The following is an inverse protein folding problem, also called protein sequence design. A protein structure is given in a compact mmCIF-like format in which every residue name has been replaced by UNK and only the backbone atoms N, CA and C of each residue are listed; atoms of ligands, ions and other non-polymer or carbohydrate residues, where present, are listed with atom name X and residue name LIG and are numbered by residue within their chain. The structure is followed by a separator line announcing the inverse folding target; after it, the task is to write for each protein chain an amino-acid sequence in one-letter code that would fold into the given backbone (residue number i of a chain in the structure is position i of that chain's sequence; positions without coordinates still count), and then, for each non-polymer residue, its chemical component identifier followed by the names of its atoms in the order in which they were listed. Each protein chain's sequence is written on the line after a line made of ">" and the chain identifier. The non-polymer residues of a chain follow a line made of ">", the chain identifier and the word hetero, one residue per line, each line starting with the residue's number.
data_IF_545100672639
#
_entry.id   IF_545100672639
#
_cell.length_a   1.000
_cell.length_b   1.000
_cell.length_c   1.000
_cell.angle_alpha   90.00
_cell.angle_beta   90.00
_cell.angle_gamma   90.00
#
_symmetry.space_group_name_H-M   'P 1'
#
loop_
_entity.id
_entity.type
_entity.pdbx_description
1 polymer ?
#
# COMPACT_ATOMS: atom_id res chain seq x y z
N UNK A 1 -71.66 -6.11 22.07
CA UNK A 1 -70.04 -5.13 21.57
C UNK A 1 -69.78 -6.09 20.47
N UNK A 2 -69.65 -5.70 19.41
CA UNK A 2 -68.62 -4.47 18.85
C UNK A 2 -67.56 -5.03 19.32
N UNK A 3 -66.64 -5.20 18.36
CA UNK A 3 -65.77 -4.39 17.45
C UNK A 3 -65.30 -5.01 15.98
N UNK A 4 -65.30 -3.54 14.89
CA UNK A 4 -65.16 -4.02 13.73
C UNK A 4 -63.72 -4.32 13.26
N UNK A 5 -63.70 -4.64 12.10
CA UNK A 5 -62.53 -4.81 11.04
C UNK A 5 -61.78 -2.98 10.97
N UNK A 6 -60.42 -3.30 11.03
CA UNK A 6 -60.01 -2.15 10.87
C UNK A 6 -58.55 -3.15 9.75
N UNK A 7 -58.73 -3.62 8.93
CA UNK A 7 -57.36 -3.85 7.71
C UNK A 7 -56.96 -2.50 6.71
N UNK A 8 -55.58 -2.48 7.39
CA UNK A 8 -54.47 -1.24 6.57
C UNK A 8 -54.22 -1.83 5.29
N UNK A 9 -54.27 -1.53 4.38
CA UNK A 9 -53.95 -1.68 2.90
C UNK A 9 -52.42 -0.79 2.71
N UNK A 10 -51.24 -1.72 2.85
CA UNK A 10 -50.03 -1.36 2.54
C UNK A 10 -49.71 -1.74 1.31
N UNK A 11 -49.48 -0.37 0.34
CA UNK A 11 -49.38 -0.21 -1.03
C UNK A 11 -47.41 -1.04 -1.36
N UNK A 12 -47.44 -2.11 -1.83
CA UNK A 12 -46.57 -2.12 -2.87
C UNK A 12 -45.89 -2.19 -3.84
N UNK A 13 -45.42 -0.88 -3.79
CA UNK A 13 -44.77 -0.34 -5.20
C UNK A 13 -43.43 -1.27 -4.95
N UNK A 14 -43.35 -1.43 -5.71
CA UNK A 14 -41.69 -2.45 -6.20
C UNK A 14 -40.73 -1.19 -6.98
N UNK A 15 -39.32 -0.90 -6.92
CA UNK A 15 -38.92 0.04 -7.81
C UNK A 15 -38.58 -0.82 -9.15
N UNK A 16 -39.09 0.38 -10.16
CA UNK A 16 -38.82 -0.03 -11.38
C UNK A 16 -37.38 -0.68 -11.89
N UNK A 17 -38.16 -1.76 -13.04
CA UNK A 17 -36.92 -2.38 -13.54
C UNK A 17 -36.74 -1.58 -14.66
N UNK A 18 -35.13 -0.79 -14.43
CA UNK A 18 -35.05 -0.11 -15.58
C UNK A 18 -33.85 -1.33 -16.20
N UNK A 19 -34.06 -1.24 -17.68
CA UNK A 19 -33.58 -2.55 -18.39
C UNK A 19 -31.80 -2.08 -18.44
N UNK A 20 -31.16 -2.84 -17.86
CA UNK A 20 -29.76 -3.17 -17.73
C UNK A 20 -29.21 -3.54 -19.15
N UNK A 21 -28.62 -2.85 -20.42
CA UNK A 21 -27.97 -3.65 -21.88
C UNK A 21 -26.83 -4.64 -20.81
N UNK A 22 -27.28 -5.52 -21.67
CA UNK A 22 -25.85 -6.77 -21.64
C UNK A 22 -24.29 -5.82 -22.11
N UNK A 23 -24.56 -4.86 -22.84
CA UNK A 23 -23.69 -4.68 -23.55
C UNK A 23 -22.44 -3.70 -23.09
N UNK A 24 -23.22 -3.14 -21.91
CA UNK A 24 -22.15 -1.68 -21.36
C UNK A 24 -20.69 -2.16 -20.32
N UNK A 25 -21.16 -3.50 -19.79
CA UNK A 25 -19.97 -4.22 -19.16
C UNK A 25 -18.93 -4.87 -19.97
N UNK A 26 -19.06 -5.54 -21.10
CA UNK A 26 -18.51 -5.98 -21.70
C UNK A 26 -17.65 -5.28 -22.42
N UNK A 27 -18.00 -4.14 -22.52
CA UNK A 27 -16.86 -2.80 -22.85
C UNK A 27 -15.89 -2.21 -21.78
N UNK A 28 -16.10 -2.58 -20.83
CA UNK A 28 -15.67 -1.70 -19.65
C UNK A 28 -14.72 -2.49 -19.19
N UNK A 29 -15.11 -4.07 -18.81
CA UNK A 29 -14.28 -5.27 -18.74
C UNK A 29 -13.01 -5.03 -19.70
N UNK A 30 -12.94 -5.04 -21.17
CA UNK A 30 -12.36 -4.76 -21.68
C UNK A 30 -11.10 -4.15 -21.87
N UNK A 31 -11.55 -2.82 -21.20
CA UNK A 31 -10.79 -2.10 -21.25
C UNK A 31 -9.55 -1.92 -20.20
N UNK A 32 -10.03 -2.42 -19.10
CA UNK A 32 -9.43 -3.06 -17.72
C UNK A 32 -7.93 -3.83 -17.80
N UNK A 33 -8.38 -4.72 -19.08
CA UNK A 33 -7.50 -6.15 -19.57
C UNK A 33 -6.01 -5.89 -20.18
N UNK A 34 -5.95 -5.03 -20.46
CA UNK A 34 -4.75 -4.47 -21.83
C UNK A 34 -3.50 -3.73 -20.70
N UNK A 35 -3.70 -2.79 -19.64
CA UNK A 35 -2.98 -2.12 -19.25
C UNK A 35 -2.08 -2.81 -17.84
N UNK A 36 -3.00 -3.66 -17.58
CA UNK A 36 -1.89 -3.80 -16.31
C UNK A 36 -1.44 -5.38 -16.06
N UNK A 37 -1.62 -5.75 -17.22
CA UNK A 37 -0.60 -7.60 -17.46
C UNK A 37 0.73 -7.16 -17.55
N UNK A 38 1.40 -5.99 -18.33
CA UNK A 38 2.78 -6.09 -18.18
C UNK A 38 3.63 -5.08 -17.17
N UNK A 39 2.67 -4.82 -16.11
CA UNK A 39 3.27 -4.05 -15.02
C UNK A 39 3.86 -5.66 -13.80
N UNK A 40 2.57 -6.65 -13.73
CA UNK A 40 2.57 -7.33 -13.13
C UNK A 40 3.43 -8.21 -13.21
N UNK A 41 3.69 -8.98 -13.92
CA UNK A 41 4.37 -10.10 -14.38
C UNK A 41 6.09 -9.48 -14.25
N UNK A 42 6.74 -8.75 -13.65
CA UNK A 42 8.01 -7.79 -13.52
C UNK A 42 7.95 -7.86 -11.97
N UNK A 43 7.07 -7.80 -11.33
CA UNK A 43 7.32 -8.15 -9.71
C UNK A 43 6.90 -9.29 -9.10
N UNK A 44 6.60 -10.56 -10.12
CA UNK A 44 6.82 -11.45 -9.07
C UNK A 44 8.35 -12.35 -9.75
N UNK A 45 9.22 -11.63 -10.32
CA UNK A 45 10.69 -11.79 -10.56
C UNK A 45 11.60 -11.60 -9.52
N UNK A 46 11.45 -10.20 -8.73
CA UNK A 46 12.42 -9.42 -8.21
C UNK A 46 12.15 -10.26 -6.73
N UNK A 47 10.77 -10.33 -6.15
CA UNK A 47 10.40 -10.95 -4.80
C UNK A 47 10.86 -12.34 -4.72
N UNK A 48 10.50 -12.80 -5.95
CA UNK A 48 11.25 -14.31 -5.35
C UNK A 48 12.53 -14.58 -5.35
N UNK A 49 13.34 -13.45 -6.49
CA UNK A 49 15.01 -13.55 -6.25
C UNK A 49 15.81 -13.25 -4.86
N UNK A 50 14.62 -12.38 -4.23
CA UNK A 50 15.29 -11.73 -2.74
C UNK A 50 15.41 -12.76 -1.79
N UNK A 51 14.45 -13.66 -1.76
CA UNK A 51 14.17 -14.51 -0.83
C UNK A 51 14.96 -15.67 -1.18
N UNK A 52 15.92 -15.89 -1.96
CA UNK A 52 16.57 -16.77 -2.47
C UNK A 52 18.04 -16.93 -2.05
N UNK A 53 18.73 -15.33 -1.68
CA UNK A 53 20.14 -14.74 -1.38
C UNK A 53 19.92 -14.62 0.43
N UNK A 54 18.59 -14.77 0.62
CA UNK A 54 19.11 -14.79 2.16
C UNK A 54 19.64 -15.78 2.91
N UNK A 55 18.78 -17.19 2.64
CA UNK A 55 19.40 -18.39 2.90
C UNK A 55 19.91 -18.99 2.62
N UNK A 56 21.48 -17.94 1.98
CA UNK A 56 22.79 -19.32 2.63
C UNK A 56 23.58 -18.40 3.04
N UNK A 57 23.39 -17.58 4.26
CA UNK A 57 24.56 -17.01 5.13
C UNK A 57 24.26 -17.30 6.27
N UNK A 58 24.23 -18.66 7.11
CA UNK A 58 24.86 -19.29 8.32
C UNK A 58 26.11 -20.50 8.23
N UNK A 59 27.17 -19.51 8.31
CA UNK A 59 27.82 -20.66 8.86
C UNK A 59 29.24 -19.36 9.50
N UNK A 60 29.17 -19.64 10.80
CA UNK A 60 30.72 -19.66 11.33
C UNK A 60 31.68 -18.43 11.72
N UNK A 61 31.77 -18.25 12.55
CA UNK A 61 32.65 -17.14 13.51
C UNK A 61 33.64 -16.85 12.85
N UNK A 62 34.34 -15.61 12.79
CA UNK A 62 35.41 -15.28 14.11
C UNK A 62 35.40 -13.84 14.30
N UNK A 63 36.39 -13.17 14.85
CA UNK A 63 36.33 -12.25 15.20
C UNK A 63 36.42 -10.78 14.35
N UNK A 64 35.94 -10.03 14.22
CA UNK A 64 36.82 -8.68 13.77
C UNK A 64 35.18 -7.42 14.06
N UNK A 65 35.67 -6.22 14.52
CA UNK A 65 34.77 -4.95 14.85
C UNK A 65 34.32 -4.53 13.27
N UNK A 66 32.82 -4.72 13.18
CA UNK A 66 32.68 -4.27 11.65
C UNK A 66 33.11 -2.72 12.34
N UNK A 67 33.51 -2.00 10.80
CA UNK A 67 33.80 -0.86 10.29
C UNK A 67 31.95 0.04 10.40
N UNK A 68 31.31 0.64 10.73
CA UNK A 68 30.46 1.12 10.61
C UNK A 68 29.81 1.48 8.84
N UNK A 69 28.88 0.36 8.48
CA UNK A 69 28.17 0.55 7.28
C UNK A 69 27.41 1.99 7.85
N UNK A 70 28.27 3.16 7.35
CA UNK A 70 27.40 4.22 6.92
C UNK A 70 26.59 4.72 5.36
N UNK A 71 25.20 4.09 5.56
CA UNK A 71 24.33 4.51 4.67
C UNK A 71 24.18 5.68 4.06
N UNK A 72 24.71 6.13 2.86
CA UNK A 72 25.24 7.58 2.23
C UNK A 72 24.10 8.27 2.32
N UNK A 73 22.86 7.88 2.36
CA UNK A 73 21.50 8.18 2.18
C UNK A 73 21.44 9.24 3.23
N UNK A 74 21.52 8.64 4.43
CA UNK A 74 21.17 9.09 5.97
C UNK A 74 21.97 10.47 5.96
N UNK A 75 23.43 10.71 5.81
CA UNK A 75 24.02 11.07 6.54
C UNK A 75 24.62 12.32 5.22
N UNK A 76 23.64 12.30 4.37
CA UNK A 76 23.46 13.66 3.32
C UNK A 76 22.22 14.28 3.69
N UNK A 77 21.43 13.70 4.32
CA UNK A 77 20.39 14.31 5.01
C UNK A 77 20.67 15.04 6.17
N UNK A 78 21.62 14.41 7.30
CA UNK A 78 22.17 14.50 8.42
C UNK A 78 22.65 16.47 8.22
N UNK A 79 23.59 15.70 7.15
CA UNK A 79 24.65 17.74 6.79
C UNK A 79 23.31 18.34 6.31
N UNK A 80 22.62 17.88 5.77
CA UNK A 80 21.22 18.92 4.94
C UNK A 80 20.59 19.68 6.12
N UNK A 81 20.28 18.58 7.14
CA UNK A 81 19.88 19.42 8.06
C UNK A 81 20.55 20.09 8.56
N UNK A 82 22.00 19.54 9.24
CA UNK A 82 23.07 20.90 10.07
C UNK A 82 23.32 22.10 8.93
N UNK A 83 22.63 22.30 7.38
CA UNK A 83 23.40 23.34 6.89
C UNK A 83 22.13 24.09 7.04
N UNK A 84 20.70 23.56 6.88
CA UNK A 84 19.53 24.56 7.44
C UNK A 84 19.93 24.91 8.51
N UNK A 85 20.16 24.20 9.64
CA UNK A 85 20.32 25.42 10.95
C UNK A 85 21.34 26.55 10.97
N UNK A 86 22.29 26.36 9.98
CA UNK A 86 23.13 27.38 9.99
C UNK A 86 22.84 28.62 9.55
N UNK A 87 22.19 28.33 8.32
CA UNK A 87 21.90 29.72 7.25
C UNK A 87 20.62 30.39 7.71
N UNK A 88 20.27 30.24 9.04
CA UNK A 88 18.85 31.27 9.16
C UNK A 88 19.72 32.13 9.86
N UNK A 89 20.86 32.74 10.49
CA UNK A 89 21.98 33.72 10.84
C UNK A 89 22.20 34.55 10.27
N UNK A 90 21.78 35.01 8.30
CA UNK A 90 22.46 35.83 7.90
C UNK A 90 21.10 37.03 6.97
N UNK A 91 20.03 37.16 8.42
CA UNK A 91 19.20 37.87 7.93
C UNK A 91 18.75 39.30 9.26
N UNK A 92 19.28 40.69 8.99
CA UNK A 92 18.69 41.63 9.40
C UNK A 92 19.25 42.17 11.29
N UNK A 93 21.00 42.11 11.29
CA UNK A 93 20.90 43.35 12.00
C UNK A 93 22.23 43.68 11.66
N UNK A 94 22.60 44.93 11.30
CA UNK A 94 23.83 45.50 11.32
C UNK A 94 24.64 45.93 12.80
N UNK A 95 24.38 45.02 13.21
CA UNK A 95 25.16 45.23 15.08
C UNK A 95 26.65 45.00 14.68
N UNK A 96 27.54 46.25 15.11
CA UNK A 96 28.76 45.55 15.38
C UNK A 96 29.13 44.33 15.66
N UNK A 97 29.69 43.26 15.49
CA UNK A 97 30.40 42.44 16.29
C UNK A 97 30.99 43.01 17.20
N UNK A 98 30.27 42.49 18.75
CA UNK A 98 30.77 43.10 19.96
C UNK A 98 32.13 42.59 20.17
N UNK A 99 33.05 43.36 20.65
CA UNK A 99 34.93 42.95 20.49
C UNK A 99 34.94 41.68 21.34
N UNK A 100 35.34 40.76 20.60
CA UNK A 100 35.80 39.55 20.94
C UNK A 100 36.12 39.27 22.92
N UNK A 101 35.74 38.98 23.98
CA UNK A 101 35.92 39.11 25.28
C UNK A 101 35.41 39.86 26.26
N UNK A 102 34.32 41.11 25.76
CA UNK A 102 33.77 41.90 26.20
C UNK A 102 32.81 41.20 27.19
N UNK A 103 32.05 41.99 28.00
CA UNK A 103 30.52 41.49 28.80
C UNK A 103 30.14 41.30 27.62
N UNK A 104 29.32 42.36 26.56
CA UNK A 104 28.30 41.94 26.01
C UNK A 104 28.80 41.12 24.62
N UNK A 105 29.90 40.52 24.10
CA UNK A 105 30.34 39.35 23.36
C UNK A 105 29.57 38.06 24.01
N UNK A 106 29.92 38.29 25.64
CA UNK A 106 29.52 36.94 26.47
C UNK A 106 28.19 37.08 26.81
N UNK A 107 27.34 38.15 27.01
CA UNK A 107 25.62 37.97 26.69
C UNK A 107 25.24 37.40 25.58
N UNK A 108 25.52 37.71 24.56
CA UNK A 108 25.08 37.64 23.24
C UNK A 108 25.30 36.22 22.66
N UNK A 109 26.47 35.61 23.42
CA UNK A 109 26.68 34.49 22.83
C UNK A 109 25.58 33.23 23.53
N UNK A 110 25.40 33.66 25.23
CA UNK A 110 24.58 32.93 25.97
C UNK A 110 22.86 33.25 25.17
N UNK A 111 22.99 34.45 25.20
CA UNK A 111 21.04 34.59 23.92
C UNK A 111 21.42 33.87 22.88
N UNK A 112 22.24 33.64 22.17
CA UNK A 112 22.60 32.94 20.38
C UNK A 112 22.11 31.51 21.29
N UNK A 113 22.87 31.08 22.25
CA UNK A 113 23.19 29.54 22.69
C UNK A 113 21.88 29.38 23.25
N UNK A 114 21.12 29.73 23.84
CA UNK A 114 19.34 29.69 24.54
C UNK A 114 18.40 29.59 23.55
N UNK A 115 18.93 30.63 22.61
CA UNK A 115 17.83 30.65 21.62
C UNK A 115 18.04 29.47 20.45
N UNK A 116 18.97 29.09 20.10
CA UNK A 116 19.50 27.61 19.74
C UNK A 116 18.91 26.66 20.00
N UNK A 117 19.38 26.45 21.55
CA UNK A 117 18.14 25.32 21.64
C UNK A 117 17.01 25.55 21.85
N UNK A 118 16.39 26.32 22.10
CA UNK A 118 14.98 26.90 22.62
C UNK A 118 14.29 26.28 20.60
N UNK A 119 14.27 26.49 19.92
CA UNK A 119 14.33 26.66 18.35
C UNK A 119 14.78 24.94 18.38
N UNK A 120 15.72 23.57 18.61
CA UNK A 120 15.71 22.32 18.66
C UNK A 120 14.77 21.76 19.50
N UNK A 121 14.53 22.54 20.80
CA UNK A 121 13.05 22.01 21.38
C UNK A 121 11.96 22.26 20.98
N UNK A 122 11.60 23.15 20.64
CA UNK A 122 10.68 23.20 19.82
C UNK A 122 10.66 22.12 18.22
N UNK A 123 11.66 22.26 17.23
CA UNK A 123 11.85 20.94 16.21
C UNK A 123 11.01 19.48 16.87
N UNK A 124 11.89 19.49 18.37
CA UNK A 124 11.74 18.16 18.50
C UNK A 124 10.31 17.68 19.46
N UNK A 125 9.63 18.94 19.73
CA UNK A 125 8.18 19.48 20.43
C UNK A 125 6.89 18.72 19.21
N UNK A 126 7.38 19.62 17.82
CA UNK A 126 6.56 19.61 16.78
C UNK A 126 6.54 17.92 16.10
N UNK A 127 7.54 17.16 15.72
CA UNK A 127 7.77 16.20 15.66
C UNK A 127 7.26 14.98 16.62
N UNK A 128 7.51 15.11 17.85
CA UNK A 128 6.38 14.10 18.78
C UNK A 128 4.96 15.05 18.57
N UNK A 129 4.44 15.64 18.05
CA UNK A 129 3.09 16.33 17.88
C UNK A 129 2.74 15.41 16.71
N UNK A 130 3.24 15.69 15.58
CA UNK A 130 3.13 15.17 14.07
C UNK A 130 3.27 13.56 14.07
N UNK A 131 3.76 13.04 15.11
CA UNK A 131 3.97 11.52 15.22
C UNK A 131 2.87 11.10 15.83
N UNK A 132 2.07 11.67 17.13
CA UNK A 132 0.54 11.57 17.71
C UNK A 132 -0.57 11.38 17.05
N UNK A 133 -0.44 12.26 16.06
CA UNK A 133 -1.56 12.65 15.16
C UNK A 133 -1.99 10.95 14.50
N UNK A 134 -0.73 10.54 13.67
CA UNK A 134 -1.03 9.93 12.66
C UNK A 134 -1.12 8.10 13.79
N UNK A 135 -1.32 8.53 14.84
CA UNK A 135 -1.46 7.19 15.57
C UNK A 135 -3.01 7.20 15.62
N UNK A 136 -3.62 6.07 16.22
CA UNK A 136 -5.07 5.26 16.28
C UNK A 136 -5.46 6.49 17.22
N UNK A 137 -4.84 6.51 18.56
CA UNK A 137 -5.09 7.50 19.12
C UNK A 137 -4.43 8.68 20.01
N UNK A 138 -4.78 9.92 19.96
CA UNK A 138 -4.32 11.06 20.07
C UNK A 138 -3.40 10.99 21.68
N UNK A 139 -1.96 10.76 22.02
CA UNK A 139 -2.18 11.10 23.31
C UNK A 139 -1.28 12.23 23.08
N UNK A 140 -1.06 13.24 24.24
CA UNK A 140 -0.26 14.28 24.69
C UNK A 140 0.97 14.08 25.90
N UNK A 141 0.91 12.57 26.44
CA UNK A 141 2.42 12.43 26.91
C UNK A 141 3.24 12.07 25.82
N UNK A 142 4.44 12.45 25.60
CA UNK A 142 5.81 12.05 25.04
C UNK A 142 6.04 10.85 25.32
N UNK A 143 6.06 10.10 26.54
CA UNK A 143 7.01 9.23 26.54
C UNK A 143 5.35 7.77 26.34
N UNK A 144 4.67 8.31 25.87
CA UNK A 144 3.09 7.42 25.63
C UNK A 144 3.08 6.98 24.16
N UNK A 145 3.49 8.51 23.59
CA UNK A 145 3.39 8.48 22.24
C UNK A 145 4.49 8.01 21.36
N UNK A 146 5.61 7.90 22.04
CA UNK A 146 6.64 7.28 21.48
C UNK A 146 6.57 5.85 21.48
N UNK A 147 5.90 5.20 23.07
CA UNK A 147 5.97 3.60 22.84
C UNK A 147 4.76 3.35 22.05
N UNK A 148 3.55 4.23 21.92
CA UNK A 148 2.76 3.72 21.32
C UNK A 148 2.73 3.89 19.28
N UNK A 149 3.59 4.53 19.26
CA UNK A 149 4.78 4.49 17.71
C UNK A 149 4.85 3.49 17.66
N UNK A 150 5.64 2.90 18.66
CA UNK A 150 6.54 1.65 18.57
C UNK A 150 5.49 0.24 17.98
N UNK A 151 4.63 0.20 18.88
CA UNK A 151 3.01 -0.96 18.83
C UNK A 151 2.98 -0.69 17.89
N UNK A 152 2.51 0.13 17.23
CA UNK A 152 1.74 0.69 16.06
C UNK A 152 2.41 0.44 14.57
N UNK A 153 3.64 0.44 14.68
CA UNK A 153 4.30 0.44 13.53
C UNK A 153 4.73 -1.64 13.14
N UNK A 154 4.82 -1.82 14.45
CA UNK A 154 5.17 -3.22 14.38
C UNK A 154 3.89 -4.06 14.66
N UNK A 155 2.60 -3.52 14.72
CA UNK A 155 0.86 -3.69 14.07
C UNK A 155 0.60 -3.69 12.54
N UNK A 156 1.63 -2.23 12.28
CA UNK A 156 0.88 -2.30 10.94
C UNK A 156 2.14 -3.48 9.86
N UNK A 157 3.09 -3.34 10.15
CA UNK A 157 3.80 -4.48 9.47
C UNK A 157 2.97 -6.20 10.04
N UNK A 158 3.03 -6.72 11.16
CA UNK A 158 1.88 -7.57 10.76
C UNK A 158 0.73 -7.90 10.04
N UNK A 159 -0.01 -6.85 10.38
CA UNK A 159 -1.47 -6.39 9.53
C UNK A 159 -0.60 -6.41 8.15
N UNK A 160 0.25 -5.86 7.46
CA UNK A 160 0.45 -5.54 6.14
C UNK A 160 1.28 -7.19 5.45
N UNK A 161 2.01 -7.73 6.60
CA UNK A 161 2.45 -9.02 6.52
C UNK A 161 1.21 -10.52 6.08
N UNK A 162 0.06 -9.88 7.00
CA UNK A 162 -1.20 -10.90 6.89
C UNK A 162 -2.25 -10.50 5.52
N UNK A 163 -2.32 -9.38 5.78
CA UNK A 163 -2.89 -8.69 3.96
C UNK A 163 -2.29 -9.53 2.50
N UNK A 164 -0.39 -9.58 2.49
CA UNK A 164 0.33 -10.54 1.89
C UNK A 164 -0.38 -11.66 1.87
N UNK A 165 -0.55 -12.04 2.71
CA UNK A 165 -0.58 -13.57 2.81
C UNK A 165 -2.14 -13.99 2.43
N UNK A 166 -3.11 -13.44 2.69
CA UNK A 166 -4.52 -13.26 2.42
C UNK A 166 -4.83 -13.29 0.77
N UNK A 167 -3.76 -12.10 0.19
CA UNK A 167 -4.12 -11.85 -1.31
C UNK A 167 -3.29 -12.72 -1.90
N UNK A 168 -2.32 -13.35 -1.32
CA UNK A 168 -1.75 -14.72 -2.36
C UNK A 168 -2.42 -15.86 -2.06
N UNK A 169 -3.14 -16.30 -0.68
CA UNK A 169 -4.01 -17.32 -1.17
C UNK A 169 -5.00 -17.01 -1.79
N UNK A 170 -5.97 -16.03 -1.98
CA UNK A 170 -7.41 -15.54 -2.69
C UNK A 170 -6.74 -15.14 -4.32
N UNK A 171 -5.80 -14.37 -4.89
CA UNK A 171 -5.06 -15.00 -5.99
C UNK A 171 -4.85 -16.29 -6.56
N UNK A 172 -4.23 -17.09 -5.34
CA UNK A 172 -3.98 -18.81 -6.28
C UNK A 172 -5.31 -18.98 -6.05
N UNK A 173 -5.88 -19.12 -5.20
CA UNK A 173 -7.51 -20.12 -5.56
C UNK A 173 -8.32 -19.23 -7.10
N UNK A 174 -7.93 -18.35 -7.07
CA UNK A 174 -9.09 -17.58 -8.22
C UNK A 174 -7.90 -17.85 -9.07
N UNK A 175 -6.65 -18.32 -9.34
CA UNK A 175 -5.64 -18.37 -10.62
C UNK A 175 -6.09 -20.30 -11.19
N UNK A 176 -6.08 -20.88 -9.75
CA UNK A 176 -6.74 -22.17 -9.96
C UNK A 176 -8.08 -22.35 -10.78
N UNK A 177 -8.81 -21.76 -10.24
CA UNK A 177 -10.76 -21.59 -10.41
C UNK A 177 -10.46 -21.31 -11.89
N UNK A 178 -10.13 -20.38 -12.03
CA UNK A 178 -9.51 -19.63 -14.08
C UNK A 178 -9.11 -21.24 -14.86
N UNK A 179 -7.78 -21.85 -14.45
CA UNK A 179 -7.31 -22.34 -14.89
C UNK A 179 -8.80 -23.99 -15.68
N UNK A 180 -9.32 -24.54 -14.52
CA UNK A 180 -10.24 -25.35 -14.23
C UNK A 180 -11.59 -24.85 -15.60
N UNK A 181 -12.08 -23.91 -15.30
CA UNK A 181 -12.80 -23.25 -16.31
C UNK A 181 -12.09 -22.96 -17.27
N UNK A 182 -11.18 -22.71 -17.84
CA UNK A 182 -10.45 -22.22 -19.22
C UNK A 182 -10.58 -24.33 -19.40
N UNK A 183 -9.90 -24.93 -19.19
CA UNK A 183 -9.42 -26.37 -19.59
C UNK A 183 -11.51 -26.92 -19.61
N UNK A 184 -12.11 -26.95 -18.99
CA UNK A 184 -13.55 -26.90 -18.82
C UNK A 184 -14.21 -26.62 -20.71
N UNK A 185 -13.98 -25.30 -20.32
CA UNK A 185 -14.75 -24.40 -21.64
C UNK A 185 -13.91 -25.16 -22.66
N UNK A 186 -12.31 -25.45 -23.34
CA UNK A 186 -11.93 -26.19 -23.94
C UNK A 186 -12.19 -27.57 -24.41
N UNK A 187 -12.50 -28.37 -23.31
CA UNK A 187 -13.32 -29.34 -23.00
C UNK A 187 -14.96 -29.40 -24.31
N UNK A 188 -15.63 -28.45 -23.69
CA UNK A 188 -17.07 -28.09 -24.10
C UNK A 188 -16.93 -28.37 -25.76
N UNK A 189 -15.72 -27.46 -26.21
CA UNK A 189 -15.52 -26.62 -27.77
C UNK A 189 -14.92 -28.25 -28.56
N UNK A 190 -14.05 -28.47 -27.73
CA UNK A 190 -13.65 -29.76 -28.62
C UNK A 190 -15.13 -30.75 -28.63
N UNK A 191 -15.85 -30.88 -27.60
CA UNK A 191 -17.53 -31.58 -27.84
C UNK A 191 -18.32 -31.56 -28.58
N UNK A 192 -18.10 -29.97 -28.82
CA UNK A 192 -19.36 -29.16 -29.70
C UNK A 192 -18.81 -29.63 -31.24
N UNK A 193 -17.77 -29.44 -31.34
CA UNK A 193 -17.36 -29.79 -32.67
C UNK A 193 -17.92 -30.93 -32.88
N UNK A 194 -16.83 -31.85 -32.79
CA UNK A 194 -17.36 -33.32 -32.73
C UNK A 194 -18.84 -33.74 -32.78
N UNK A 195 -20.05 -32.87 -32.24
CA UNK A 195 -21.37 -32.59 -32.46
C UNK A 195 -22.03 -32.27 -33.69
N UNK A 196 -20.97 -31.11 -33.98
CA UNK A 196 -21.32 -30.17 -35.29
C UNK A 196 -20.85 -31.20 -36.09
N UNK A 197 -19.67 -31.88 -36.59
CA UNK A 197 -18.97 -32.75 -37.53
C UNK A 197 -20.01 -34.04 -37.45
N UNK A 198 -20.52 -34.58 -36.29
CA UNK A 198 -20.97 -35.90 -37.05
C UNK A 198 -22.57 -35.35 -37.36
N UNK A 199 -23.50 -34.48 -36.88
CA UNK A 199 -24.84 -34.30 -37.12
C UNK A 199 -24.17 -33.62 -38.78
N UNK A 200 -23.20 -33.27 -39.39
CA UNK A 200 -23.24 -32.50 -40.81
C UNK A 200 -23.10 -33.92 -41.47
N UNK A 201 -21.83 -35.22 -41.15
CA UNK A 201 -21.94 -36.24 -41.53
C UNK A 201 -23.64 -37.33 -41.63
N UNK A 202 -24.50 -37.10 -40.92
CA UNK A 202 -25.52 -37.26 -40.42
C UNK A 202 -26.93 -36.99 -42.01
N UNK A 203 -26.17 -35.08 -42.03
CA UNK A 203 -26.94 -34.83 -42.82
C UNK A 203 -26.84 -35.35 -44.03
N UNK A 204 -25.63 -35.52 -44.36
CA UNK A 204 -25.25 -35.69 -46.10
C UNK A 204 -25.69 -37.21 -46.22
N UNK A 205 -25.41 -38.27 -45.01
CA UNK A 205 -25.76 -39.64 -45.57
C UNK A 205 -27.62 -39.58 -46.21
N UNK A 206 -28.46 -38.64 -44.88
CA UNK A 206 -29.96 -38.45 -45.16
C UNK A 206 -30.15 -38.05 -46.41
N UNK A 207 -29.78 -37.07 -47.17
CA UNK A 207 -29.20 -36.60 -48.51
C UNK A 207 -29.19 -37.66 -49.74
N UNK A 208 -28.12 -38.82 -49.13
CA UNK A 208 -27.78 -39.46 -49.51
C UNK A 208 -28.94 -40.57 -50.30
N UNK A 209 -29.57 -40.80 -49.20
CA UNK A 209 -30.92 -41.36 -49.25
C UNK A 209 -31.75 -41.29 -49.71
N UNK A 210 -31.87 -39.99 -49.99
CA UNK A 210 -33.61 -39.25 -50.31
C UNK A 210 -33.42 -39.23 -51.99
N UNK A 211 -32.46 -39.61 -52.55
CA UNK A 211 -32.23 -39.66 -53.91
C UNK A 211 -32.26 -40.88 -54.61
#
# INVERSE_FOLDING_TARGET
>A
MSHQQKRAKKDESGPDSKHFKPNDVAVAALKYDNGAKDQEMAIDSELLTAAAQNATADRGADQQIPQQNQDPGVDQLYSRYQQQQTQQHSNGDTEVKPAAGSDEWHRQRKHTHKEVERRRRESINTGIRQLAELLPRQDTNKAQVLGRAVEYIKQLKETENSNIEKWTLEKLITDQAVSELATSNDKLKVELEKAYRENESLKREIERLKR
#
